data_IF_804611135920
#
_entry.id   IF_804611135920
#
_cell.length_a   1.000
_cell.length_b   1.000
_cell.length_c   1.000
_cell.angle_alpha   90.00
_cell.angle_beta   90.00
_cell.angle_gamma   90.00
#
_symmetry.space_group_name_H-M   'P 1'
#
loop_
_entity.id
_entity.type
_entity.pdbx_description
1 polymer ?
#
# COMPACT_ATOMS: atom_id res chain seq x y z
N UNK A 1 8.22 -15.78 19.68
CA UNK A 1 8.57 -14.78 20.89
C UNK A 1 7.63 -14.18 21.80
N UNK A 2 8.17 -13.79 22.68
CA UNK A 2 6.95 -13.24 24.00
C UNK A 2 6.79 -11.90 23.18
N UNK A 3 5.87 -11.03 23.76
CA UNK A 3 5.40 -9.90 23.82
C UNK A 3 6.32 -8.81 24.03
N UNK A 4 6.97 -8.71 25.73
CA UNK A 4 7.86 -8.22 26.35
C UNK A 4 9.32 -8.40 24.82
N UNK A 5 9.67 -9.37 24.38
CA UNK A 5 10.61 -9.63 23.75
C UNK A 5 10.17 -8.54 22.41
N UNK A 6 9.38 -8.62 21.82
CA UNK A 6 8.78 -8.11 20.65
C UNK A 6 8.91 -6.57 20.94
N UNK A 7 8.69 -6.08 22.08
CA UNK A 7 8.82 -4.75 22.51
C UNK A 7 10.24 -4.07 22.66
N UNK A 8 11.19 -5.34 23.14
CA UNK A 8 12.62 -4.93 23.37
C UNK A 8 13.36 -4.85 22.35
N UNK A 9 13.10 -5.97 21.08
CA UNK A 9 13.58 -6.06 20.03
C UNK A 9 13.67 -4.68 19.22
N UNK A 10 12.03 -4.32 19.45
CA UNK A 10 11.67 -2.92 18.16
C UNK A 10 12.45 -1.87 19.05
N UNK A 11 12.66 -1.98 19.87
CA UNK A 11 13.36 -0.73 20.67
C UNK A 11 14.49 -0.26 20.54
N UNK A 12 15.01 -1.46 20.32
CA UNK A 12 17.39 -1.99 19.88
C UNK A 12 17.30 -1.89 18.11
N UNK A 13 16.23 -2.43 17.69
CA UNK A 13 16.57 -2.39 15.99
C UNK A 13 15.78 -1.02 15.10
N UNK A 14 15.20 -1.01 15.58
CA UNK A 14 13.83 -0.41 14.71
C UNK A 14 13.87 1.30 15.21
N UNK A 15 13.51 1.25 17.22
CA UNK A 15 13.77 2.86 17.24
C UNK A 15 14.89 3.73 17.37
N UNK A 16 15.96 3.04 17.64
CA UNK A 16 17.02 3.15 18.13
C UNK A 16 17.73 4.26 17.11
N UNK A 17 18.24 5.32 17.61
CA UNK A 17 18.69 6.16 16.76
C UNK A 17 17.97 6.94 16.03
N UNK A 18 16.55 6.63 15.76
CA UNK A 18 15.67 7.02 14.91
C UNK A 18 14.48 7.49 15.70
N UNK A 19 13.51 7.20 16.65
CA UNK A 19 13.19 7.88 17.65
C UNK A 19 13.53 7.23 18.84
N UNK A 20 14.25 8.22 19.63
CA UNK A 20 14.22 8.52 21.07
C UNK A 20 13.11 7.81 22.07
N UNK A 21 11.81 8.93 21.39
CA UNK A 21 10.46 8.87 22.28
C UNK A 21 10.06 7.15 21.92
N UNK A 22 9.82 6.84 20.73
CA UNK A 22 9.08 5.47 20.60
C UNK A 22 10.70 4.27 21.52
N UNK A 23 11.88 4.65 21.39
CA UNK A 23 12.86 3.74 22.30
C UNK A 23 12.42 3.45 23.66
N UNK A 24 12.38 4.10 24.14
CA UNK A 24 11.96 4.60 25.67
C UNK A 24 10.75 4.27 26.02
N UNK A 25 10.05 3.89 25.38
CA UNK A 25 8.30 3.91 24.96
C UNK A 25 7.93 2.64 25.21
N UNK A 26 8.93 1.80 24.40
CA UNK A 26 9.02 0.44 24.27
C UNK A 26 9.80 -0.44 24.39
N UNK A 27 10.97 0.37 25.21
CA UNK A 27 11.89 -0.15 26.87
C UNK A 27 11.07 -0.28 27.77
N UNK A 28 10.18 0.59 28.10
CA UNK A 28 9.03 0.97 29.33
C UNK A 28 8.07 -0.47 29.19
N UNK A 29 7.63 -0.69 28.20
CA UNK A 29 6.11 -1.65 27.50
C UNK A 29 6.88 -2.86 27.75
N UNK A 30 8.14 -3.20 27.53
CA UNK A 30 8.66 -4.45 27.71
C UNK A 30 8.95 -5.28 29.03
N UNK A 31 8.85 -3.91 30.19
CA UNK A 31 8.94 -4.33 31.53
C UNK A 31 7.52 -4.15 32.47
N UNK A 32 6.63 -4.17 31.42
CA UNK A 32 5.07 -3.30 32.31
C UNK A 32 4.15 -4.42 32.06
N UNK A 33 4.13 -5.37 33.60
CA UNK A 33 3.01 -6.83 33.48
C UNK A 33 1.56 -6.19 33.10
N UNK A 34 0.95 -5.17 33.54
CA UNK A 34 -0.28 -4.74 33.31
C UNK A 34 -0.36 -4.48 31.57
N UNK A 35 0.17 -3.52 31.28
CA UNK A 35 0.40 -3.45 29.13
C UNK A 35 0.06 -4.75 28.41
N UNK A 36 1.61 -5.83 29.10
CA UNK A 36 1.86 -6.51 28.61
C UNK A 36 0.53 -7.82 28.70
N UNK A 37 -0.44 -7.95 29.81
CA UNK A 37 -1.49 -8.58 30.40
C UNK A 37 -2.39 -8.14 29.27
N UNK A 38 -2.84 -6.78 29.24
CA UNK A 38 -3.66 -6.20 27.93
C UNK A 38 -3.53 -6.56 26.72
N UNK A 39 -2.15 -6.36 26.17
CA UNK A 39 -1.41 -6.48 25.05
C UNK A 39 -1.75 -8.40 24.43
N UNK A 40 -1.69 -9.14 25.47
CA UNK A 40 -1.80 -10.79 25.42
C UNK A 40 -3.52 -11.25 24.74
N UNK A 41 -4.22 -9.84 25.18
CA UNK A 41 -5.86 -10.33 25.01
C UNK A 41 -6.20 -10.16 23.11
N UNK A 42 -5.06 -9.75 22.54
CA UNK A 42 -4.94 -9.15 21.20
C UNK A 42 -4.43 -10.11 20.34
N UNK A 43 -4.58 -10.95 19.65
CA UNK A 43 -4.49 -11.54 18.19
C UNK A 43 -2.77 -11.05 17.73
N UNK A 44 -1.81 -12.59 17.86
CA UNK A 44 -0.10 -12.14 17.82
C UNK A 44 0.00 -11.22 16.48
N UNK A 45 -0.76 -11.01 15.86
CA UNK A 45 -0.24 -9.71 14.65
C UNK A 45 -1.09 -8.16 15.03
N UNK A 46 -1.22 -8.62 16.18
CA UNK A 46 -1.79 -6.82 16.94
C UNK A 46 -0.88 -6.37 17.93
N UNK A 47 -0.51 -7.26 18.55
CA UNK A 47 0.72 -7.03 19.70
C UNK A 47 1.66 -6.09 18.93
N UNK A 48 1.73 -5.61 18.18
CA UNK A 48 3.19 -4.73 17.34
C UNK A 48 3.13 -3.26 18.21
N UNK A 49 4.33 -3.00 18.69
CA UNK A 49 4.70 -2.01 19.33
C UNK A 49 4.23 -0.13 18.65
N UNK A 50 4.14 -0.61 17.26
CA UNK A 50 4.38 0.69 16.40
C UNK A 50 2.64 0.63 16.29
N UNK A 51 2.01 -0.58 16.00
CA UNK A 51 0.74 -0.42 15.99
C UNK A 51 -0.21 0.08 17.57
N UNK A 52 0.27 -0.20 18.50
CA UNK A 52 -0.51 0.21 19.63
C UNK A 52 0.12 1.89 19.86
N UNK A 53 1.37 2.48 19.80
CA UNK A 53 1.72 3.60 19.87
C UNK A 53 0.66 4.84 18.88
N UNK A 54 0.67 4.13 17.65
CA UNK A 54 -0.15 4.65 16.38
C UNK A 54 -1.32 5.03 17.44
N UNK A 55 -2.16 3.96 17.61
CA UNK A 55 -3.49 3.89 18.21
C UNK A 55 -3.20 4.91 19.13
N UNK A 56 -2.70 5.06 20.19
CA UNK A 56 -2.89 5.94 21.52
C UNK A 56 -2.63 7.01 20.71
N UNK A 57 -1.49 7.39 19.96
CA UNK A 57 -1.69 8.55 19.43
C UNK A 57 -3.11 9.20 18.29
N UNK A 58 -3.67 8.27 18.20
CA UNK A 58 -4.78 8.84 17.14
C UNK A 58 -5.79 8.99 18.13
N UNK A 59 -5.96 8.30 19.62
CA UNK A 59 -7.17 8.69 20.32
C UNK A 59 -6.41 9.79 20.89
N UNK A 60 -5.17 10.57 20.57
CA UNK A 60 -5.01 11.64 21.84
C UNK A 60 -4.29 11.47 22.79
N UNK A 61 -3.76 10.14 23.13
CA UNK A 61 -2.80 9.58 24.15
C UNK A 61 -1.73 10.31 24.13
N UNK A 62 -1.04 10.38 25.35
CA UNK A 62 0.48 10.87 25.22
C UNK A 62 1.62 9.74 24.82
N UNK A 63 2.81 9.84 24.48
CA UNK A 63 3.58 8.93 24.07
C UNK A 63 5.04 9.28 24.35
N UNK A 64 5.29 10.35 24.59
CA UNK A 64 6.40 11.28 25.00
C UNK A 64 6.56 10.82 26.86
N UNK A 65 6.51 10.72 27.30
CA UNK A 65 6.35 10.55 28.96
C UNK A 65 5.46 9.04 29.05
N UNK A 66 6.31 7.74 29.50
CA UNK A 66 6.03 5.95 29.63
C UNK A 66 4.90 6.04 30.72
N UNK A 67 4.56 7.13 32.04
CA UNK A 67 4.04 6.46 32.88
C UNK A 67 2.72 7.30 32.51
N UNK A 68 2.62 8.56 31.98
CA UNK A 68 1.35 8.97 31.34
C UNK A 68 0.89 8.13 29.63
N UNK A 69 1.33 7.70 29.37
CA UNK A 69 1.13 6.54 28.32
C UNK A 69 0.68 5.20 29.43
N UNK A 70 1.15 4.75 30.04
CA UNK A 70 0.55 3.71 31.29
C UNK A 70 -0.91 4.53 31.11
N UNK A 71 -0.84 5.02 32.23
CA UNK A 71 -1.86 5.61 32.54
C UNK A 71 -2.90 5.86 31.72
N UNK A 72 -3.02 6.75 30.64
CA UNK A 72 -3.90 6.76 29.39
C UNK A 72 -4.15 5.51 29.18
N UNK A 73 -3.67 4.35 28.60
CA UNK A 73 -3.53 3.31 27.72
C UNK A 73 -4.57 2.07 28.47
N UNK A 74 -3.92 1.82 29.94
CA UNK A 74 -5.13 1.17 30.66
C UNK A 74 -5.95 1.94 31.00
N UNK A 75 -6.62 3.09 31.74
CA UNK A 75 -7.57 3.66 31.67
C UNK A 75 -8.69 3.89 30.21
N UNK A 76 -8.18 3.89 29.35
CA UNK A 76 -8.64 3.81 27.99
C UNK A 76 -8.80 2.39 27.17
N UNK A 77 -8.16 1.46 27.36
CA UNK A 77 -8.21 0.53 27.23
C UNK A 77 -9.38 -0.19 25.96
N UNK A 78 -10.37 -0.31 26.50
CA UNK A 78 -11.47 -0.93 25.80
C UNK A 78 -11.50 -0.02 24.47
N UNK A 79 -11.22 1.36 23.79
CA UNK A 79 -10.82 2.35 23.09
C UNK A 79 -9.82 2.01 21.93
N UNK A 80 -8.49 1.29 23.26
CA UNK A 80 -7.43 1.15 22.53
C UNK A 80 -7.68 -0.47 22.02
N UNK A 81 -7.83 -0.95 22.33
CA UNK A 81 -8.47 -2.51 21.67
C UNK A 81 -9.27 -2.46 20.71
N UNK A 82 -9.99 -1.81 20.69
CA UNK A 82 -11.33 -1.20 19.50
C UNK A 82 -10.48 -1.23 18.41
N UNK A 83 -9.47 0.12 18.03
CA UNK A 83 -8.61 0.35 17.18
C UNK A 83 -7.35 -0.64 16.81
N UNK A 84 -6.91 -1.42 17.75
CA UNK A 84 -6.07 -2.15 17.45
C UNK A 84 -6.49 -3.44 16.67
N UNK A 85 -7.80 -3.83 17.04
CA UNK A 85 -8.12 -4.63 17.13
C UNK A 85 -8.55 -4.86 15.20
N UNK A 86 -9.10 -3.86 14.89
CA UNK A 86 -9.71 -2.91 13.05
C UNK A 86 -8.13 -2.51 13.00
N UNK A 87 -7.32 -1.80 12.82
CA UNK A 87 -6.47 -1.02 12.16
C UNK A 87 -5.04 -1.88 11.62
N UNK A 88 -3.86 -1.81 11.10
CA UNK A 88 -2.62 -2.39 10.70
C UNK A 88 -2.01 -1.11 10.51
N UNK A 89 -0.64 -1.26 11.02
CA UNK A 89 0.37 -0.33 10.21
C UNK A 89 0.60 -0.17 9.21
N UNK A 90 0.31 0.94 8.42
CA UNK A 90 0.14 1.15 7.08
C UNK A 90 1.17 2.56 7.09
N UNK A 91 2.24 2.10 6.43
CA UNK A 91 3.46 3.50 6.41
C UNK A 91 3.04 4.00 4.74
N UNK A 92 2.34 4.56 4.42
CA UNK A 92 1.85 5.31 2.91
C UNK A 92 2.95 6.55 2.64
N UNK A 93 3.87 6.15 2.18
CA UNK A 93 4.98 6.94 2.56
C UNK A 93 5.61 8.07 0.40
N UNK A 94 4.73 8.52 0.62
CA UNK A 94 5.22 9.63 -0.91
C UNK A 94 6.70 9.39 -1.15
N UNK A 95 7.36 9.81 -0.18
CA UNK A 95 9.10 10.09 -0.56
C UNK A 95 9.69 8.84 -1.31
N UNK A 96 8.73 7.41 -1.58
CA UNK A 96 9.37 6.23 -2.41
C UNK A 96 9.63 6.57 -3.27
N UNK A 97 8.48 7.48 -4.14
CA UNK A 97 8.42 7.57 -5.58
C UNK A 97 9.51 8.70 -6.15
N UNK A 98 10.15 9.05 -5.56
CA UNK A 98 11.80 9.33 -5.78
C UNK A 98 12.40 8.01 -6.37
N UNK A 99 12.47 6.87 -5.49
CA UNK A 99 13.06 5.58 -5.96
C UNK A 99 12.73 5.35 -7.29
N UNK A 100 11.24 4.91 -7.36
CA UNK A 100 10.65 4.80 -8.98
C UNK A 100 11.00 5.63 -10.04
N UNK A 101 11.01 6.69 -10.12
CA UNK A 101 11.19 7.94 -11.00
C UNK A 101 11.96 7.41 -11.91
N UNK A 102 13.34 7.13 -11.58
CA UNK A 102 14.38 6.93 -12.70
C UNK A 102 13.73 5.33 -13.53
N UNK A 103 12.82 5.08 -13.05
CA UNK A 103 12.28 3.93 -14.07
C UNK A 103 11.06 4.30 -15.04
N UNK A 104 10.23 4.66 -13.91
CA UNK A 104 8.83 5.24 -14.59
C UNK A 104 9.10 6.09 -15.70
N UNK A 105 9.75 7.72 -15.60
CA UNK A 105 10.29 7.99 -16.52
C UNK A 105 11.43 7.64 -17.65
N UNK A 106 11.28 6.00 -17.55
CA UNK A 106 12.43 5.52 -18.72
C UNK A 106 11.32 4.73 -19.57
N UNK A 107 10.46 4.10 -18.58
CA UNK A 107 9.48 2.67 -19.95
C UNK A 107 8.81 3.50 -20.70
N UNK A 108 7.83 3.23 -21.54
CA UNK A 108 7.50 3.80 -22.68
C UNK A 108 6.11 4.19 -22.84
N UNK A 109 5.57 5.49 -22.63
CA UNK A 109 4.67 6.18 -22.05
C UNK A 109 3.57 6.07 -22.80
N UNK A 110 2.07 6.58 -22.49
CA UNK A 110 2.17 6.99 -20.99
C UNK A 110 1.56 5.54 -20.41
N UNK A 111 1.50 6.02 -18.74
CA UNK A 111 1.54 4.91 -17.91
C UNK A 111 0.27 4.68 -17.47
N UNK A 112 0.25 3.68 -16.98
CA UNK A 112 -1.14 2.77 -16.57
C UNK A 112 -0.67 2.02 -15.16
N UNK A 113 -0.35 3.02 -14.15
CA UNK A 113 -0.34 2.67 -12.70
C UNK A 113 -1.21 1.57 -11.44
N UNK A 114 -0.61 0.46 -11.11
CA UNK A 114 -1.15 -0.41 -10.09
C UNK A 114 -0.22 -0.39 -9.18
N UNK A 115 -0.85 0.38 -8.06
CA UNK A 115 0.41 -0.24 -6.68
C UNK A 115 -0.82 -1.32 -6.08
N UNK A 116 0.61 -2.29 -5.49
CA UNK A 116 -0.07 -3.14 -4.36
C UNK A 116 0.09 -2.59 -3.00
N UNK A 117 -0.46 -3.38 -2.03
CA UNK A 117 -0.10 -2.74 -0.21
C UNK A 117 0.15 -1.08 -0.48
N UNK A 118 -1.20 -0.28 -1.63
CA UNK A 118 -1.49 0.97 -1.68
C UNK A 118 -1.59 1.49 -0.62
N UNK A 119 -2.23 1.48 0.35
CA UNK A 119 -2.88 2.33 1.79
C UNK A 119 -3.42 3.24 0.94
N UNK A 120 -3.71 4.62 1.32
CA UNK A 120 -4.24 5.89 0.53
C UNK A 120 -3.93 5.89 -0.52
N UNK A 121 -3.08 5.35 -1.09
CA UNK A 121 -2.63 5.27 -2.73
C UNK A 121 -1.52 6.84 -3.04
N UNK A 122 -1.06 6.86 -1.86
CA UNK A 122 -0.04 8.38 -2.03
C UNK A 122 1.42 7.72 -3.01
N UNK A 123 1.77 6.68 -3.53
CA UNK A 123 2.85 6.58 -4.22
C UNK A 123 2.31 6.71 -5.81
N UNK A 124 1.07 6.45 -6.08
CA UNK A 124 0.15 6.40 -7.19
C UNK A 124 0.27 7.87 -8.14
N UNK A 125 1.04 9.06 -7.47
CA UNK A 125 1.39 10.37 -8.39
C UNK A 125 2.63 10.87 -8.64
N UNK A 126 3.47 10.16 -8.89
CA UNK A 126 4.77 10.01 -9.68
C UNK A 126 4.48 11.40 -10.29
N UNK A 127 3.79 11.70 -11.24
CA UNK A 127 3.57 12.70 -12.03
C UNK A 127 3.22 13.92 -11.44
N UNK A 128 2.98 14.02 -10.17
CA UNK A 128 2.17 15.51 -9.41
C UNK A 128 3.25 16.04 -8.81
N UNK A 129 4.32 15.27 -8.19
CA UNK A 129 5.25 15.57 -7.07
C UNK A 129 6.24 15.95 -7.84
N UNK A 130 6.99 17.46 -6.97
CA UNK A 130 8.48 17.23 -7.40
C UNK A 130 9.71 16.75 -6.80
N UNK A 131 10.98 16.49 -7.19
CA UNK A 131 11.86 15.58 -6.87
C UNK A 131 13.00 16.54 -6.71
N UNK A 132 13.90 16.18 -5.75
CA UNK A 132 15.09 16.93 -5.78
C UNK A 132 16.39 15.87 -5.69
N UNK A 133 17.53 15.90 -6.65
CA UNK A 133 18.63 14.76 -6.13
C UNK A 133 19.30 15.70 -6.57
N UNK A 134 20.33 16.07 -5.23
CA UNK A 134 21.11 17.00 -5.29
C UNK A 134 20.65 18.11 -5.65
N UNK A 135 21.40 18.76 -7.07
CA UNK A 135 21.34 20.28 -6.94
C UNK A 135 20.20 20.05 -8.41
N UNK A 136 19.58 19.19 -8.80
CA UNK A 136 18.61 19.08 -9.69
C UNK A 136 17.40 18.59 -9.54
N UNK A 137 16.91 19.46 -9.59
CA UNK A 137 15.15 19.34 -9.36
C UNK A 137 14.43 19.38 -10.92
N UNK A 138 12.96 18.52 -10.58
CA UNK A 138 12.10 18.07 -11.59
C UNK A 138 10.63 17.75 -11.17
N UNK A 139 9.96 18.36 -11.79
CA UNK A 139 8.71 18.89 -11.42
C UNK A 139 8.40 19.86 -11.06
N UNK A 140 6.94 20.41 -10.80
CA UNK A 140 6.84 21.65 -10.06
C UNK A 140 5.47 21.44 -8.94
N UNK A 141 5.27 20.52 -9.02
CA UNK A 141 4.19 20.16 -7.28
C UNK A 141 4.95 19.75 -6.55
N UNK A 142 3.64 19.92 -5.20
CA UNK A 142 4.16 19.58 -3.59
C UNK A 142 3.60 18.07 -3.61
N UNK A 143 4.28 17.11 -3.01
CA UNK A 143 6.02 17.71 -1.98
C UNK A 143 6.98 17.85 -2.28
N UNK A 144 7.90 18.21 -1.81
CA UNK A 144 8.92 18.25 -3.02
C UNK A 144 9.67 16.75 -2.09
N UNK A 145 10.30 15.75 -3.51
CA UNK A 145 11.00 14.95 -2.56
C UNK A 145 12.18 14.21 -2.44
N UNK A 146 12.75 15.04 -1.91
CA UNK A 146 14.78 14.66 -1.48
C UNK A 146 15.29 13.48 -1.61
N UNK A 147 15.60 13.15 -2.27
CA UNK A 147 17.02 11.82 -2.81
C UNK A 147 17.98 11.78 -3.45
N UNK A 148 18.72 11.23 -2.47
CA UNK A 148 20.83 11.80 -2.98
C UNK A 148 20.89 10.50 -3.72
N UNK A 149 20.80 10.52 -5.38
CA UNK A 149 21.04 9.67 -6.02
C UNK A 149 22.61 9.42 -6.18
N UNK A 150 23.18 8.00 -6.57
CA UNK A 150 24.34 7.94 -7.15
C UNK A 150 24.67 6.89 -8.35
N UNK A 151 25.44 6.91 -8.80
CA UNK A 151 25.46 5.96 -10.09
C UNK A 151 24.62 5.82 -11.24
N UNK A 152 23.80 6.66 -11.51
CA UNK A 152 22.86 7.26 -12.27
C UNK A 152 22.52 8.84 -12.40
N UNK A 153 22.48 9.19 -13.53
CA UNK A 153 21.99 10.75 -13.95
C UNK A 153 20.78 10.64 -13.24
N UNK A 154 20.15 12.04 -12.85
CA UNK A 154 18.63 12.19 -12.15
C UNK A 154 18.21 12.31 -13.42
N UNK A 155 16.74 12.08 -13.32
CA UNK A 155 15.63 11.83 -14.30
C UNK A 155 14.89 13.43 -14.67
N UNK A 156 15.26 13.13 -16.07
CA UNK A 156 14.96 14.51 -17.00
C UNK A 156 13.25 15.10 -16.81
N UNK A 157 12.42 14.26 -16.63
CA UNK A 157 10.98 14.63 -16.64
C UNK A 157 10.32 13.72 -15.78
N UNK A 158 8.83 14.28 -15.83
CA UNK A 158 7.92 13.47 -14.66
C UNK A 158 7.49 12.55 -15.64
N UNK A 159 6.96 11.19 -15.80
CA UNK A 159 5.94 9.74 -16.18
C UNK A 159 4.54 10.69 -16.41
N UNK A 160 3.90 10.27 -17.62
CA UNK A 160 3.02 10.79 -18.46
C UNK A 160 2.32 9.52 -17.80
N UNK A 161 1.20 10.11 -16.66
CA UNK A 161 0.21 8.73 -16.35
C UNK A 161 -1.11 9.49 -16.45
N UNK A 162 -1.96 8.79 -17.07
CA UNK A 162 -3.36 8.53 -17.40
C UNK A 162 -4.30 7.79 -16.70
N UNK A 163 -3.76 6.40 -16.05
CA UNK A 163 -4.10 5.67 -14.97
C UNK A 163 -3.70 5.27 -14.06
N UNK A 164 -4.98 5.57 -12.15
CA UNK A 164 -4.17 5.03 -11.37
C UNK A 164 -4.83 4.10 -10.42
N UNK A 165 -4.59 2.88 -10.23
CA UNK A 165 -5.12 2.59 -9.08
C UNK A 165 -4.36 1.50 -8.19
N UNK A 166 -5.20 1.84 -6.92
CA UNK A 166 -4.46 0.40 -5.59
C UNK A 166 -5.48 -0.40 -5.42
N UNK A 167 -4.33 -1.37 -5.26
CA UNK A 167 -5.01 -3.20 -4.25
C UNK A 167 -4.29 -2.98 -2.87
N UNK A 168 -5.45 -3.18 -1.91
CA UNK A 168 -4.79 -3.29 -0.23
C UNK A 168 -6.03 -4.02 0.44
N UNK A 169 -5.62 -4.22 1.29
CA UNK A 169 -6.10 -5.39 2.25
C UNK A 169 -7.30 -4.30 3.29
N UNK A 170 -6.82 -3.43 3.22
CA UNK A 170 -7.14 -2.28 4.16
C UNK A 170 -7.09 -0.87 3.65
N UNK A 171 -7.61 -0.48 2.44
CA UNK A 171 -7.50 0.77 2.02
C UNK A 171 -8.11 2.10 2.55
N UNK A 172 -7.36 3.07 2.59
CA UNK A 172 -7.56 4.72 3.29
C UNK A 172 -8.14 5.50 2.26
N UNK A 173 -8.98 6.69 2.83
CA UNK A 173 -9.43 7.64 1.93
C UNK A 173 -8.78 8.52 2.87
N UNK A 174 -7.79 9.62 1.67
CA UNK A 174 -7.75 10.98 2.43
C UNK A 174 -8.67 11.88 2.42
N UNK A 175 -9.99 11.48 1.73
CA UNK A 175 -10.98 12.43 1.79
C UNK A 175 -11.53 12.88 2.98
N UNK A 176 -11.56 11.40 3.93
CA UNK A 176 -11.83 11.50 5.04
C UNK A 176 -10.92 11.45 6.32
N UNK A 177 -11.22 12.58 7.07
CA UNK A 177 -10.63 13.21 7.93
C UNK A 177 -10.00 12.23 8.87
N UNK A 178 -10.92 11.12 9.00
CA UNK A 178 -10.41 10.07 10.19
C UNK A 178 -8.86 9.40 9.78
N UNK A 179 -9.27 8.90 8.37
CA UNK A 179 -7.89 8.31 7.84
C UNK A 179 -6.44 8.74 7.39
N UNK A 180 -7.01 10.45 7.23
CA UNK A 180 -5.47 11.28 7.40
C UNK A 180 -4.83 11.30 8.85
N UNK A 181 -5.91 11.34 9.57
CA UNK A 181 -5.43 11.50 11.21
C UNK A 181 -4.37 10.11 11.05
N UNK A 182 -5.42 8.76 11.42
CA UNK A 182 -4.58 7.66 11.42
C UNK A 182 -3.11 7.89 10.81
N UNK A 183 -2.84 7.97 9.51
CA UNK A 183 -1.91 7.97 8.81
C UNK A 183 -0.77 9.04 9.30
N UNK A 184 -1.62 10.38 10.33
CA UNK A 184 -0.42 11.30 10.61
C UNK A 184 -0.06 10.33 12.29
N UNK A 185 -0.93 9.66 12.73
CA UNK A 185 -0.66 8.90 13.76
C UNK A 185 0.53 7.59 13.59
N UNK A 186 0.26 7.36 12.60
CA UNK A 186 1.85 6.21 11.97
C UNK A 186 3.00 6.80 12.18
N UNK A 187 2.84 8.82 11.78
CA UNK A 187 4.53 9.29 11.36
C UNK A 187 5.12 9.26 12.70
N UNK A 188 6.10 8.70 13.80
CA UNK A 188 6.43 8.70 14.91
C UNK A 188 6.67 10.32 15.25
N UNK A 189 7.03 10.50 16.55
CA UNK A 189 6.96 11.98 16.72
C UNK A 189 8.09 12.98 16.36
N UNK A 190 9.15 12.20 16.06
CA UNK A 190 10.43 13.03 15.63
C UNK A 190 10.49 13.36 14.31
N UNK A 191 9.81 12.97 13.31
CA UNK A 191 9.38 12.98 11.88
C UNK A 191 8.19 13.94 11.59
N UNK A 192 8.53 14.85 12.02
CA UNK A 192 7.87 16.07 11.36
C UNK A 192 7.78 16.66 9.85
N UNK A 193 9.04 16.60 9.56
CA UNK A 193 8.99 16.55 8.15
C UNK A 193 8.15 15.48 7.25
N UNK A 194 8.45 14.03 7.70
CA UNK A 194 7.12 13.17 7.15
C UNK A 194 6.24 13.32 7.42
N UNK A 195 5.59 14.47 8.52
CA UNK A 195 4.05 14.81 8.75
C UNK A 195 3.78 16.11 7.65
N UNK A 196 4.40 17.06 7.13
CA UNK A 196 4.29 17.59 6.08
C UNK A 196 3.98 16.69 4.96
N UNK A 197 4.81 16.41 4.74
CA UNK A 197 4.92 15.46 3.21
C UNK A 197 3.83 14.49 3.20
N UNK A 198 3.28 14.32 4.29
CA UNK A 198 1.84 13.06 4.37
C UNK A 198 0.80 14.21 3.71
N UNK A 199 0.53 15.35 4.44
CA UNK A 199 -0.33 16.12 4.18
C UNK A 199 0.08 16.86 3.03
N UNK A 200 0.67 17.51 2.17
CA UNK A 200 0.97 17.71 1.28
C UNK A 200 0.53 16.29 0.07
N UNK A 201 0.98 15.27 -0.03
CA UNK A 201 0.36 14.30 -0.78
C UNK A 201 -0.63 14.06 -0.42
N UNK A 202 -1.41 13.92 0.55
CA UNK A 202 -2.81 13.39 0.83
C UNK A 202 -3.70 14.65 0.17
N UNK A 203 -3.42 16.18 0.57
CA UNK A 203 -4.22 16.85 -0.28
C UNK A 203 -4.03 16.63 -2.21
N UNK A 204 -2.86 15.92 -2.50
CA UNK A 204 -2.76 15.99 -3.94
C UNK A 204 -4.07 14.91 -4.16
N UNK A 205 -3.81 13.61 -3.44
CA UNK A 205 -4.64 12.23 -3.78
C UNK A 205 -6.00 13.23 -3.57
N UNK A 206 -6.30 13.56 -2.69
CA UNK A 206 -7.89 14.07 -2.59
C UNK A 206 -8.50 15.17 -3.36
N UNK A 207 -7.39 15.97 -4.41
CA UNK A 207 -7.66 16.56 -5.29
C UNK A 207 -8.17 15.69 -6.78
N UNK A 208 -7.86 14.27 -6.54
CA UNK A 208 -7.75 13.78 -8.11
C UNK A 208 -7.88 12.33 -7.46
N UNK A 209 -8.81 12.04 -6.89
CA UNK A 209 -8.54 10.44 -6.18
C UNK A 209 -8.26 9.80 -6.74
N UNK A 210 -7.64 8.25 -6.14
CA UNK A 210 -7.45 7.15 -7.13
C UNK A 210 -8.29 5.90 -7.39
N UNK A 211 -8.08 4.85 -8.02
CA UNK A 211 -9.58 4.27 -7.88
C UNK A 211 -8.12 3.27 -7.03
N UNK A 212 -8.89 3.08 -5.52
CA UNK A 212 -8.44 2.42 -4.74
C UNK A 212 -9.94 0.91 -4.50
N UNK A 213 -9.16 -0.33 -4.36
CA UNK A 213 -10.11 -1.68 -4.54
C UNK A 213 -9.65 -1.87 -3.30
N UNK A 214 -10.26 -2.47 -1.90
CA UNK A 214 -10.28 -3.36 -1.52
C UNK A 214 -10.09 -4.94 -1.80
N UNK A 215 -9.09 -6.03 -1.49
CA UNK A 215 -8.52 -6.82 -2.68
C UNK A 215 -7.53 -7.13 -1.53
N UNK A 216 -6.84 -8.71 -2.60
CA UNK A 216 -5.82 -9.45 -2.02
C UNK A 216 -5.21 -9.54 -2.88
N UNK A 217 -3.85 -9.23 -3.32
CA UNK A 217 -2.65 -8.79 -3.81
C UNK A 217 -2.30 -10.29 -5.25
N UNK A 218 -2.72 -11.40 -4.57
CA UNK A 218 -2.59 -12.37 -5.79
C UNK A 218 -3.93 -13.00 -5.93
N UNK A 219 -5.43 -12.68 -5.16
CA UNK A 219 -6.24 -13.22 -6.21
C UNK A 219 -6.82 -12.51 -6.78
N UNK A 220 -6.94 -10.73 -6.35
CA UNK A 220 -7.88 -9.39 -6.86
C UNK A 220 -6.99 -8.75 -8.16
N UNK A 221 -5.20 -9.13 -8.35
CA UNK A 221 -4.62 -8.42 -9.15
C UNK A 221 -5.24 -8.55 -10.48
N UNK A 222 -4.90 -9.81 -11.29
CA UNK A 222 -5.34 -9.87 -12.58
C UNK A 222 -6.76 -9.11 -12.97
N UNK A 223 -7.21 -9.27 -12.39
CA UNK A 223 -9.16 -8.23 -12.53
C UNK A 223 -8.74 -7.05 -12.58
N UNK A 224 -7.52 -6.56 -12.23
CA UNK A 224 -7.63 -4.94 -11.42
C UNK A 224 -6.78 -4.40 -12.66
N UNK A 225 -5.57 -5.08 -12.95
CA UNK A 225 -4.56 -4.85 -14.03
C UNK A 225 -5.34 -5.11 -15.35
N UNK A 226 -6.37 -6.13 -15.72
CA UNK A 226 -7.30 -5.89 -16.93
C UNK A 226 -8.00 -5.00 -16.82
N UNK A 227 -8.28 -3.57 -16.14
CA UNK A 227 -8.78 -2.39 -16.44
C UNK A 227 -8.11 -1.58 -16.65
N UNK A 228 -6.81 -1.38 -17.01
CA UNK A 228 -5.50 -0.92 -17.49
C UNK A 228 -5.80 -0.43 -18.75
N UNK A 229 -5.76 1.25 -19.60
CA UNK A 229 -6.19 0.69 -20.65
C UNK A 229 -4.87 0.72 -21.95
N UNK A 230 -5.43 0.16 -22.83
CA UNK A 230 -4.46 -1.04 -23.64
C UNK A 230 -3.69 -0.10 -24.64
N UNK A 231 -3.88 1.55 -24.94
CA UNK A 231 -2.88 2.59 -24.80
C UNK A 231 -1.93 2.83 -23.59
N UNK A 232 -1.68 2.23 -23.11
CA UNK A 232 -0.84 2.78 -21.68
C UNK A 232 -0.13 1.30 -21.56
N UNK A 233 1.21 1.65 -21.04
CA UNK A 233 2.23 1.03 -20.47
C UNK A 233 1.62 0.69 -18.87
N UNK A 234 1.12 -0.94 -18.54
CA UNK A 234 0.77 -1.37 -17.00
C UNK A 234 2.04 -1.26 -16.29
N UNK A 235 2.17 -0.49 -15.62
CA UNK A 235 3.33 -0.49 -14.70
C UNK A 235 2.65 -1.35 -13.26
N UNK A 236 2.83 -2.39 -12.59
CA UNK A 236 2.09 -3.14 -11.56
C UNK A 236 3.46 -2.92 -10.14
N UNK A 237 3.42 -2.15 -9.35
CA UNK A 237 4.54 -2.17 -8.44
C UNK A 237 4.34 -1.71 -7.07
N UNK A 238 5.45 -1.75 -5.75
CA UNK A 238 5.09 -1.80 -4.99
C UNK A 238 6.47 -1.44 -3.91
N UNK A 239 5.90 -1.03 -2.59
CA UNK A 239 7.16 -0.21 -2.21
C UNK A 239 7.34 -1.01 -0.39
N UNK A 240 8.04 -1.99 -0.34
CA UNK A 240 7.94 -2.24 1.03
C UNK A 240 6.87 -3.20 1.44
N UNK A 241 6.42 -3.95 0.91
CA UNK A 241 4.77 -4.77 1.46
C UNK A 241 5.29 -6.03 1.66
N UNK A 242 5.96 -6.55 0.22
CA UNK A 242 5.87 -8.19 0.37
C UNK A 242 6.80 -8.89 1.81
N UNK A 243 7.36 -8.32 2.56
CA UNK A 243 7.60 -8.57 3.71
C UNK A 243 6.55 -9.42 4.54
N UNK A 244 5.64 -8.61 4.50
CA UNK A 244 3.88 -9.32 5.10
C UNK A 244 3.37 -9.92 4.79
N UNK A 245 3.76 -10.27 4.09
CA UNK A 245 3.04 -11.49 2.88
C UNK A 245 3.72 -12.97 3.39
N UNK A 246 2.97 -13.72 3.93
CA UNK A 246 3.27 -15.25 3.57
C UNK A 246 3.98 -15.75 2.73
N UNK A 247 4.91 -16.63 2.60
CA UNK A 247 6.24 -16.94 2.00
C UNK A 247 5.36 -17.69 0.39
N UNK A 248 4.41 -18.43 0.53
CA UNK A 248 3.35 -19.24 -0.22
C UNK A 248 2.32 -17.89 -0.74
N UNK A 249 2.42 -17.01 -0.47
CA UNK A 249 1.35 -15.77 -1.35
C UNK A 249 2.05 -15.15 -1.97
N UNK A 250 3.47 -14.88 -1.59
CA UNK A 250 5.09 -14.68 -2.17
C UNK A 250 5.03 -14.62 -3.56
N UNK A 251 5.36 -15.95 -3.52
CA UNK A 251 5.54 -17.05 -5.13
C UNK A 251 4.28 -17.02 -5.70
N UNK A 252 2.89 -17.14 -5.19
CA UNK A 252 1.85 -16.73 -6.38
C UNK A 252 2.21 -15.90 -6.76
N UNK A 253 2.14 -14.66 -5.83
CA UNK A 253 2.20 -13.27 -6.45
C UNK A 253 3.01 -13.05 -7.14
N UNK A 254 4.27 -13.39 -7.47
CA UNK A 254 5.06 -13.11 -8.00
C UNK A 254 5.30 -14.01 -9.32
N UNK A 255 4.90 -15.29 -9.37
CA UNK A 255 4.21 -16.20 -10.35
C UNK A 255 3.40 -14.88 -11.33
N UNK A 256 1.92 -14.33 -10.69
CA UNK A 256 1.04 -13.78 -10.98
C UNK A 256 1.65 -12.44 -11.79
N UNK A 257 1.95 -11.81 -10.99
CA UNK A 257 2.26 -10.69 -11.42
C UNK A 257 3.49 -10.27 -12.50
N UNK A 258 4.31 -11.90 -12.99
CA UNK A 258 5.06 -11.81 -14.04
C UNK A 258 4.77 -12.44 -15.22
N UNK A 259 3.08 -12.99 -14.90
CA UNK A 259 2.50 -13.28 -16.11
C UNK A 259 1.58 -11.79 -16.50
N UNK A 260 1.03 -10.81 -15.79
CA UNK A 260 0.67 -9.57 -16.81
C UNK A 260 1.46 -9.09 -17.82
N UNK A 261 0.81 -8.62 -18.79
CA UNK A 261 0.98 -7.95 -19.65
C UNK A 261 1.64 -6.01 -19.00
N UNK A 262 2.67 -6.51 -19.05
CA UNK A 262 3.36 -4.65 -18.41
C UNK A 262 4.63 -5.46 -18.00
N UNK A 263 4.92 -4.22 -16.82
CA UNK A 263 6.40 -4.37 -16.15
C UNK A 263 5.82 -4.14 -14.83
N UNK A 264 6.74 -4.89 -13.88
CA UNK A 264 7.01 -5.20 -12.51
C UNK A 264 8.23 -4.50 -11.87
N UNK A 265 7.70 -3.34 -11.18
CA UNK A 265 8.84 -2.75 -10.28
C UNK A 265 8.65 -3.08 -8.85
N UNK A 266 9.73 -3.55 -8.21
CA UNK A 266 9.56 -3.85 -6.65
C UNK A 266 10.66 -2.88 -6.31
N UNK A 267 10.41 -2.77 -5.05
CA UNK A 267 11.20 -2.16 -3.83
C UNK A 267 11.30 -2.34 -2.31
N UNK A 268 11.50 -3.73 -2.33
CA UNK A 268 11.70 -5.00 -1.11
C UNK A 268 13.14 -5.13 -0.49
N UNK A 269 12.91 -5.62 0.75
CA UNK A 269 14.42 -6.19 1.15
C UNK A 269 14.83 -7.51 0.49
N UNK A 270 15.90 -7.70 0.57
CA UNK A 270 16.81 -8.52 -0.43
C UNK A 270 16.22 -9.64 -0.23
N UNK A 271 15.82 -10.17 0.72
CA UNK A 271 15.48 -11.49 1.04
C UNK A 271 14.51 -12.49 0.91
N UNK A 272 13.67 -11.09 0.11
CA UNK A 272 12.05 -10.65 0.09
C UNK A 272 11.58 -11.80 -1.15
N UNK A 273 11.94 -11.29 -2.15
CA UNK A 273 12.40 -11.84 -3.38
C UNK A 273 13.03 -12.57 -3.85
N UNK A 274 14.50 -12.69 -3.37
CA UNK A 274 15.38 -13.68 -3.35
C UNK A 274 16.43 -13.48 -4.32
N UNK A 275 16.67 -12.05 -4.19
CA UNK A 275 17.48 -11.52 -5.87
C UNK A 275 19.17 -12.07 -5.67
N UNK A 276 19.86 -12.72 -6.02
CA UNK A 276 21.25 -13.41 -6.63
C UNK A 276 22.31 -12.29 -7.19
N UNK A 277 23.13 -12.38 -6.78
CA UNK A 277 24.27 -11.81 -7.24
C UNK A 277 24.62 -10.38 -6.86
N UNK A 278 23.45 -9.68 -6.16
CA UNK A 278 23.60 -8.20 -5.82
C UNK A 278 25.07 -8.10 -5.32
N UNK A 279 25.36 -6.43 -5.69
CA UNK A 279 26.73 -6.15 -5.15
C UNK A 279 26.51 -5.90 -3.77
N UNK A 280 27.76 -5.68 -2.86
CA UNK A 280 27.69 -5.29 -1.58
C UNK A 280 26.89 -4.05 -1.62
N UNK A 281 25.94 -3.57 -0.27
CA UNK A 281 25.66 -2.63 -0.24
C UNK A 281 26.34 -1.68 0.28
N UNK A 282 26.38 -0.01 0.02
CA UNK A 282 26.91 1.18 -0.02
C UNK A 282 27.41 1.11 1.53
N UNK A 283 26.45 0.85 2.66
CA UNK A 283 27.04 0.75 4.21
C UNK A 283 26.31 -0.04 4.98
N UNK A 284 26.43 0.04 6.23
CA UNK A 284 26.00 -1.08 6.84
C UNK A 284 24.38 -1.01 7.78
N UNK A 285 23.31 -0.12 6.96
CA UNK A 285 22.16 0.38 7.24
C UNK A 285 21.28 -0.46 6.32
N UNK A 286 20.49 -0.48 6.81
CA UNK A 286 19.10 -1.23 5.93
C UNK A 286 18.97 -0.85 4.42
N UNK A 287 19.17 -1.60 3.76
CA UNK A 287 18.56 -1.03 2.47
C UNK A 287 17.48 -2.07 1.77
N UNK A 288 16.78 -1.23 1.00
CA UNK A 288 16.26 -2.30 -0.01
C UNK A 288 16.33 -1.97 -1.87
N UNK A 289 16.55 -3.12 -2.42
CA UNK A 289 16.68 -3.58 -3.47
C UNK A 289 15.32 -2.54 -4.58
N UNK A 290 15.42 -1.95 -5.69
CA UNK A 290 15.02 -1.38 -6.55
C UNK A 290 15.54 -2.59 -7.74
N UNK A 291 13.98 -3.06 -8.15
CA UNK A 291 14.05 -3.98 -9.58
C UNK A 291 12.84 -3.76 -10.47
N UNK A 292 13.25 -4.01 -11.85
CA UNK A 292 12.68 -4.02 -12.68
C UNK A 292 12.21 -5.49 -13.42
N UNK A 293 11.06 -5.67 -13.64
CA UNK A 293 10.84 -7.73 -13.88
C UNK A 293 11.67 -8.28 -13.12
N UNK A 294 11.97 -7.99 -11.95
CA UNK A 294 13.30 -9.58 -11.64
C UNK A 294 14.35 -8.69 -11.65
N UNK A 295 15.19 -7.84 -12.46
CA UNK A 295 16.23 -7.41 -12.56
C UNK A 295 16.91 -6.26 -11.35
N UNK A 296 17.55 -6.47 -10.57
CA UNK A 296 18.34 -5.59 -9.58
C UNK A 296 18.25 -4.45 -10.38
N UNK A 297 18.51 -3.33 -9.76
CA UNK A 297 18.97 -1.97 -10.83
C UNK A 297 19.23 -1.27 -9.63
N UNK A 298 19.11 -1.54 -8.04
CA UNK A 298 19.88 -0.15 -7.17
C UNK A 298 19.84 -0.66 -6.00
N UNK A 299 20.16 -0.38 -5.16
CA UNK A 299 20.26 -0.33 -3.58
C UNK A 299 19.59 1.33 -3.46
N UNK A 300 18.77 1.07 -2.00
CA UNK A 300 17.47 1.63 -1.61
C UNK A 300 17.85 2.20 -0.26
N UNK A 301 17.58 3.29 0.03
CA UNK A 301 17.05 4.00 1.57
C UNK A 301 15.59 3.77 1.70
N UNK A 302 15.10 3.53 3.29
CA UNK A 302 13.83 3.57 3.73
C UNK A 302 13.57 4.99 3.80
N UNK A 303 12.07 5.24 3.45
CA UNK A 303 10.98 6.51 3.32
C UNK A 303 11.88 7.54 1.52
N UNK A 304 12.07 6.14 0.75
CA UNK A 304 12.99 7.35 -0.48
C UNK A 304 14.30 7.99 -0.26
N UNK A 305 15.31 8.40 0.65
CA UNK A 305 15.76 9.21 1.32
C UNK A 305 16.93 9.38 0.25
N UNK A 306 17.57 7.74 -0.68
CA UNK A 306 18.33 7.42 -1.39
C UNK A 306 18.88 6.33 -1.88
N UNK A 307 19.30 6.51 -2.96
CA UNK A 307 19.71 5.68 -4.07
C UNK A 307 20.44 6.02 -5.06
N UNK A 308 21.84 4.37 -4.43
CA UNK A 308 22.68 4.08 -5.06
C UNK A 308 22.90 2.85 -6.62
N UNK A 309 22.87 3.28 -7.49
CA UNK A 309 22.32 2.65 -9.09
C UNK A 309 23.68 2.00 -9.06
N UNK A 310 23.62 0.27 -9.43
CA UNK A 310 24.50 -0.12 -9.77
C UNK A 310 24.29 -1.14 -11.06
N UNK A 311 23.29 -1.06 -11.69
CA UNK A 311 22.60 -2.02 -12.94
C UNK A 311 23.78 -0.87 -14.15
N UNK A 312 24.29 -1.25 -15.11
CA UNK A 312 25.18 -1.54 -15.83
C UNK A 312 24.53 -1.16 -17.11
N UNK A 313 23.43 -1.81 -17.55
CA UNK A 313 22.52 -1.97 -18.69
C UNK A 313 21.38 -1.22 -18.73
N UNK A 314 21.17 -0.63 -20.08
CA UNK A 314 20.28 0.38 -19.81
C UNK A 314 18.61 -0.72 -19.70
N UNK A 315 17.94 0.38 -19.47
CA UNK A 315 16.58 -1.15 -18.91
C UNK A 315 16.29 -1.90 -19.70
N UNK A 316 15.49 -2.67 -19.40
CA UNK A 316 15.24 -3.91 -20.19
C UNK A 316 13.92 -3.51 -21.76
N UNK A 317 13.66 -3.77 -22.35
CA UNK A 317 12.97 -3.38 -23.37
C UNK A 317 11.25 -4.02 -22.91
N UNK A 318 10.38 -3.02 -23.53
CA UNK A 318 8.93 -3.66 -23.04
C UNK A 318 8.77 -4.86 -23.33
N UNK A 319 7.86 -5.59 -22.53
CA UNK A 319 7.75 -7.01 -22.91
C UNK A 319 6.70 -7.00 -23.73
N UNK A 320 6.31 -7.79 -25.04
CA UNK A 320 5.81 -7.64 -25.77
C UNK A 320 4.16 -7.98 -25.30
N UNK A 321 3.22 -7.25 -25.92
CA UNK A 321 1.86 -7.57 -25.62
C UNK A 321 1.57 -9.07 -25.80
N UNK A 322 1.07 -10.06 -24.66
CA UNK A 322 0.60 -11.15 -24.87
C UNK A 322 -0.25 -11.30 -25.81
N UNK A 323 -0.25 -11.28 -27.38
CA UNK A 323 -1.11 -11.55 -28.27
C UNK A 323 -1.78 -12.71 -28.08
N UNK A 324 -1.83 -13.85 -27.49
CA UNK A 324 -2.25 -15.18 -27.74
C UNK A 324 -3.13 -14.95 -26.76
N UNK A 325 -4.64 -14.52 -26.93
CA UNK A 325 -6.04 -14.80 -25.65
C UNK A 325 -6.38 -16.35 -26.81
N UNK A 326 -6.63 -17.34 -25.45
CA UNK A 326 -7.24 -18.84 -26.67
C UNK A 326 -8.48 -18.57 -26.84
N UNK A 327 -8.52 -18.52 -28.15
CA UNK A 327 -10.27 -18.40 -28.83
C UNK A 327 -10.01 -19.99 -28.13
N UNK A 328 -11.51 -20.02 -27.30
CA UNK A 328 -11.64 -21.27 -26.82
C UNK A 328 -13.32 -21.11 -28.12
N UNK A 329 -13.00 -21.88 -29.32
CA UNK A 329 -14.03 -22.85 -30.17
C UNK A 329 -14.81 -23.29 -29.10
N UNK A 330 -15.77 -23.17 -28.88
CA UNK A 330 -16.99 -23.63 -28.19
C UNK A 330 -17.46 -24.63 -29.53
N UNK A 331 -17.69 -25.82 -29.30
CA UNK A 331 -18.42 -26.58 -30.44
C UNK A 331 -19.80 -26.63 -30.08
N UNK A 332 -20.27 -26.56 -31.43
CA UNK A 332 -21.51 -26.05 -31.78
C UNK A 332 -22.20 -27.70 -32.04
N UNK A 333 -22.77 -27.94 -30.43
CA UNK A 333 -23.47 -29.29 -30.55
C UNK A 333 -25.06 -28.59 -31.30
N UNK A 334 -25.45 -29.38 -32.35
CA UNK A 334 -26.72 -29.09 -33.04
C UNK A 334 -28.09 -28.86 -31.92
N UNK A 335 -28.75 -27.94 -32.18
CA UNK A 335 -30.38 -27.98 -32.12
C UNK A 335 -31.56 -29.17 -32.53
N UNK A 336 -31.96 -29.96 -32.01
CA UNK A 336 -32.96 -30.31 -32.57
C UNK A 336 -34.57 -29.41 -32.40
N UNK A 337 -35.18 -29.59 -34.23
CA UNK A 337 -36.18 -29.02 -34.10
C UNK A 337 -37.27 -29.67 -33.93
N UNK A 338 -38.51 -29.34 -33.07
CA UNK A 338 -39.59 -29.58 -32.89
C UNK A 338 -40.90 -28.35 -32.70
N UNK A 339 -41.68 -28.98 -32.84
CA UNK A 339 -43.00 -27.92 -33.76
C UNK A 339 -43.67 -27.14 -32.68
N UNK A 340 -44.48 -26.02 -33.06
CA UNK A 340 -45.62 -25.57 -32.51
C UNK A 340 -46.91 -25.72 -32.53
N UNK A 341 -47.77 -25.81 -31.61
CA UNK A 341 -48.80 -25.68 -32.37
C UNK A 341 -50.28 -24.51 -31.38
N UNK A 342 -50.27 -23.57 -32.19
CA UNK A 342 -51.79 -22.78 -32.09
C UNK A 342 -52.23 -22.32 -30.73
N UNK A 343 -52.44 -20.72 -30.99
CA UNK A 343 -53.30 -20.20 -29.72
C UNK A 343 -54.61 -20.55 -29.18
N UNK A 344 -55.09 -20.12 -27.75
CA UNK A 344 -56.45 -19.36 -28.26
C UNK A 344 -56.45 -18.41 -26.84
N UNK A 345 -57.49 -17.55 -26.69
CA UNK A 345 -57.84 -16.57 -25.84
C UNK A 345 -59.62 -16.55 -25.80
N UNK A 346 -60.29 -15.91 -25.13
CA UNK A 346 -59.69 -15.10 -23.69
C UNK A 346 -60.64 -15.34 -22.41
N UNK A 347 -60.69 -14.81 -21.20
CA UNK A 347 -61.26 -14.09 -20.48
C UNK A 347 -61.60 -14.05 -19.33
N UNK A 348 -61.76 -12.53 -18.67
CA UNK A 348 -61.79 -11.88 -17.43
C UNK A 348 -62.80 -12.54 -16.45
N UNK A 349 -62.04 -12.12 -15.07
CA UNK A 349 -62.78 -10.83 -14.25
C UNK A 349 -61.75 -10.81 -12.63
N UNK A 350 -62.30 -9.96 -12.31
CA UNK A 350 -62.18 -9.19 -11.00
C UNK A 350 -63.14 -9.56 -10.29
N UNK A 351 -63.00 -9.45 -9.11
CA UNK A 351 -63.50 -8.22 -8.53
C UNK A 351 -63.01 -8.32 -6.95
N UNK A 352 -62.59 -6.98 -6.75
CA UNK A 352 -62.98 -6.44 -5.14
C UNK A 352 -62.75 -6.77 -3.80
N UNK A 353 -61.84 -6.12 -3.35
CA UNK A 353 -62.04 -5.55 -1.67
C UNK A 353 -61.97 -6.29 -0.61
N UNK A 354 -61.04 -5.98 0.93
CA UNK A 354 -61.66 -5.10 2.24
C UNK A 354 -60.62 -5.75 2.81
N UNK A 355 -59.37 -4.34 3.14
CA UNK A 355 -59.83 -2.97 4.13
C UNK A 355 -60.04 -3.31 5.48
N UNK A 356 -58.99 -2.12 5.93
CA UNK A 356 -59.23 -2.03 7.80
C UNK A 356 -58.20 -2.67 8.53
N UNK A 357 -57.83 -3.00 9.60
CA UNK A 357 -56.87 -1.44 10.07
C UNK A 357 -55.73 -1.60 11.28
N UNK A 358 -54.66 -1.00 11.52
CA UNK A 358 -55.14 0.69 12.20
C UNK A 358 -53.51 1.04 12.50
N UNK A 359 -53.02 1.97 12.74
CA UNK A 359 -53.41 2.99 13.80
C UNK A 359 -52.06 2.51 15.08
N UNK A 360 -51.06 3.97 15.61
CA UNK A 360 -51.40 4.98 15.82
C UNK A 360 -49.85 5.35 16.13
N UNK A 361 -49.22 7.06 15.94
CA UNK A 361 -48.30 7.62 16.27
C UNK A 361 -47.95 8.25 17.35
N UNK A 362 -46.95 8.75 17.89
CA UNK A 362 -46.38 9.24 18.60
C UNK A 362 -46.82 9.19 20.39
N UNK A 363 -45.91 10.28 21.24
CA UNK A 363 -45.26 11.05 20.78
C UNK A 363 -43.59 10.58 20.84
#
# INVERSE_FOLDING_TARGET
MTIANRHAEFATREARGVSPTYERLSLAVCQDEELLALLATLPPAKQQPNLLFGVVRFLGGPVDDPAAFHDFTVANWPAVEAEVRTRATQTNEAGRCALLLPVLAALPQPLALLEVGASAGLCLYPDRYSYRYGDYTVGDGVPVLDCALTGTAPPRRLPEVVWRAGLDLNPLDVTEPADVTWLDALIWPEHAHRRVRLREAAAVAAADPPLLVRGDLVDDLPALAARAPAGATLVVFHTSVLYQVPAERRERFTETVRGLAGHWVAVEEPEVLGFDGLPRPPDQMLHNVLALDGVPLAWTRAHGQAMAWFATAGLPAAKALATDVPTAEAPIAGAPTAEAPTANAPTANAPAARARLGGEAGP
#
